data_IF_109183707017
#
_entry.id   IF_109183707017
#
_cell.length_a   1.000
_cell.length_b   1.000
_cell.length_c   1.000
_cell.angle_alpha   90.00
_cell.angle_beta   90.00
_cell.angle_gamma   90.00
#
_symmetry.space_group_name_H-M   'P 1'
#
loop_
_entity.id
_entity.type
_entity.pdbx_description
1 polymer ?
#
# COMPACT_ATOMS: atom_id res chain seq x y z
N UNK A 1 4.97 19.39 17.54
CA UNK A 1 5.93 18.95 16.97
C UNK A 1 6.10 17.73 17.62
N UNK A 2 4.83 16.25 17.76
CA UNK A 2 5.25 15.53 18.28
C UNK A 2 4.26 14.52 17.06
N UNK A 3 4.62 14.48 16.15
CA UNK A 3 5.03 13.73 15.20
C UNK A 3 4.33 12.33 15.15
N UNK A 4 3.59 12.44 13.52
CA UNK A 4 2.94 10.94 13.48
C UNK A 4 3.10 9.28 13.60
N UNK A 5 4.21 9.37 14.30
CA UNK A 5 4.47 7.90 14.73
C UNK A 5 3.21 7.11 14.73
N UNK A 6 3.21 6.36 13.87
CA UNK A 6 2.58 4.76 13.97
C UNK A 6 3.28 4.01 14.74
N UNK A 7 2.87 3.71 16.05
CA UNK A 7 3.40 3.13 16.85
C UNK A 7 4.47 2.04 16.64
N UNK A 8 5.84 2.00 16.45
CA UNK A 8 6.62 0.64 16.18
C UNK A 8 6.09 -0.72 16.89
N UNK A 9 5.78 -0.38 18.23
CA UNK A 9 4.64 -1.26 19.03
C UNK A 9 3.93 -1.99 18.11
N UNK A 10 3.27 -2.11 16.85
CA UNK A 10 2.39 -2.58 15.91
C UNK A 10 3.08 -3.06 14.53
N UNK A 11 4.28 -1.89 13.86
CA UNK A 11 4.74 -2.70 12.59
C UNK A 11 6.05 -3.60 13.57
N UNK A 12 6.33 -3.62 14.30
CA UNK A 12 7.49 -4.68 14.72
C UNK A 12 6.39 -6.00 15.24
N UNK A 13 5.52 -5.95 15.44
CA UNK A 13 4.84 -7.20 15.82
C UNK A 13 4.12 -7.77 14.56
N UNK A 14 3.76 -6.87 13.80
CA UNK A 14 3.45 -7.51 12.50
C UNK A 14 4.54 -7.91 11.00
N UNK A 15 5.54 -7.32 11.33
CA UNK A 15 6.96 -8.06 10.74
C UNK A 15 6.93 -9.38 11.03
N UNK A 16 7.50 -9.42 12.58
CA UNK A 16 7.44 -10.70 13.08
C UNK A 16 5.98 -11.53 12.93
N UNK A 17 5.11 -11.51 12.89
CA UNK A 17 3.74 -12.17 13.09
C UNK A 17 4.00 -12.57 10.88
N UNK A 18 4.62 -11.57 10.39
CA UNK A 18 4.88 -12.03 9.04
C UNK A 18 5.86 -13.18 8.69
N UNK A 19 7.00 -12.34 9.55
CA UNK A 19 8.25 -13.52 9.84
C UNK A 19 7.93 -14.98 10.46
N UNK A 20 7.44 -15.06 11.13
CA UNK A 20 6.72 -16.31 11.96
C UNK A 20 6.01 -17.34 11.13
N UNK A 21 5.06 -16.14 10.21
CA UNK A 21 4.18 -17.55 9.29
C UNK A 21 4.32 -17.61 8.34
N UNK A 22 5.92 -16.77 7.93
CA UNK A 22 6.75 -17.65 7.33
C UNK A 22 7.38 -19.00 7.12
N UNK A 23 7.19 -19.51 8.63
CA UNK A 23 8.11 -20.54 9.04
C UNK A 23 6.92 -21.91 8.92
N UNK A 24 5.28 -21.14 8.38
CA UNK A 24 4.82 -22.33 8.86
C UNK A 24 4.31 -23.01 7.04
N UNK A 25 4.09 -23.97 7.07
CA UNK A 25 4.11 -24.83 5.99
C UNK A 25 2.87 -24.52 5.05
N UNK A 26 2.97 -23.85 3.80
CA UNK A 26 1.85 -23.03 3.48
C UNK A 26 1.61 -21.24 3.29
N UNK A 27 2.79 -20.83 4.20
CA UNK A 27 3.24 -19.72 4.36
C UNK A 27 3.79 -19.19 3.11
N UNK A 28 4.11 -17.90 3.08
CA UNK A 28 4.87 -17.03 1.92
C UNK A 28 6.56 -17.22 2.17
N UNK A 29 7.22 -17.49 1.24
CA UNK A 29 8.86 -17.56 1.57
C UNK A 29 9.11 -16.45 2.18
N UNK A 30 10.35 -16.49 3.06
CA UNK A 30 10.48 -15.48 3.70
C UNK A 30 11.01 -14.21 3.28
N UNK A 31 11.87 -14.59 2.06
CA UNK A 31 12.44 -13.66 0.70
C UNK A 31 11.31 -12.73 0.19
N UNK A 32 9.93 -13.00 0.18
CA UNK A 32 8.84 -12.19 -0.44
C UNK A 32 7.88 -11.35 0.49
N UNK A 33 8.49 -11.99 2.40
CA UNK A 33 8.20 -11.45 3.10
C UNK A 33 8.76 -9.87 2.96
N UNK A 34 10.07 -10.30 2.96
CA UNK A 34 11.08 -9.16 3.10
C UNK A 34 11.12 -8.16 1.61
N UNK A 35 10.77 -8.91 1.08
CA UNK A 35 10.51 -7.96 -0.94
C UNK A 35 8.84 -7.07 -0.65
N UNK A 36 8.20 -7.91 0.31
CA UNK A 36 6.63 -6.88 0.70
C UNK A 36 6.71 -5.79 1.28
N UNK A 37 7.45 -6.17 2.31
CA UNK A 37 8.13 -5.14 3.61
C UNK A 37 8.67 -3.91 2.58
N UNK A 38 9.88 -4.04 1.91
CA UNK A 38 10.34 -3.18 1.24
C UNK A 38 10.42 -2.32 0.51
N UNK A 39 9.48 -3.05 -0.51
CA UNK A 39 8.43 -2.57 -2.17
C UNK A 39 6.93 -1.74 -1.76
N UNK A 40 6.19 -2.96 -0.56
CA UNK A 40 4.92 -1.36 0.31
C UNK A 40 5.55 -0.50 1.10
N UNK A 41 6.35 -0.47 1.89
CA UNK A 41 7.09 0.65 2.64
C UNK A 41 7.75 1.44 2.09
N UNK A 42 8.59 0.94 1.51
CA UNK A 42 9.60 1.53 0.90
C UNK A 42 9.40 2.24 0.03
N UNK A 43 8.23 1.52 -1.37
CA UNK A 43 7.55 2.85 -2.42
C UNK A 43 6.55 3.65 -1.92
N UNK A 44 5.82 3.63 -0.66
CA UNK A 44 5.42 4.79 -0.18
C UNK A 44 6.15 5.62 0.45
N UNK A 45 7.46 4.96 0.54
CA UNK A 45 8.63 6.27 1.44
C UNK A 45 9.13 7.09 0.33
N UNK A 46 9.20 6.40 -0.67
CA UNK A 46 9.58 6.97 -1.72
C UNK A 46 8.71 7.95 -2.40
N UNK A 47 7.62 7.69 -2.46
CA UNK A 47 6.60 8.50 -3.18
C UNK A 47 6.32 9.84 -2.11
N UNK A 48 6.38 9.95 -0.53
CA UNK A 48 6.43 10.50 0.57
C UNK A 48 7.88 11.60 0.41
N UNK A 49 8.47 10.85 0.43
CA UNK A 49 9.78 11.93 0.04
C UNK A 49 9.94 12.63 -1.32
N UNK A 50 9.75 12.12 -2.78
CA UNK A 50 9.62 12.74 -3.44
C UNK A 50 8.62 13.64 -3.39
N UNK A 51 7.26 13.17 -3.00
CA UNK A 51 6.15 14.75 -3.04
C UNK A 51 6.80 15.85 -2.04
N UNK A 52 7.23 15.41 -0.71
CA UNK A 52 7.70 16.59 -0.22
C UNK A 52 8.70 17.40 -0.99
N UNK A 53 10.33 16.53 -1.75
CA UNK A 53 11.05 17.23 -2.45
C UNK A 53 10.15 18.69 -3.94
N UNK A 54 8.92 17.36 -4.08
CA UNK A 54 8.31 18.60 -5.70
C UNK A 54 7.33 19.05 -5.14
N UNK A 55 6.66 19.30 -4.01
CA UNK A 55 5.48 20.20 -3.18
C UNK A 55 5.87 21.32 -2.11
N UNK A 56 7.11 21.09 -1.86
CA UNK A 56 7.58 21.69 -0.28
C UNK A 56 7.36 21.85 0.54
N UNK A 57 6.30 20.78 0.76
CA UNK A 57 5.25 20.65 1.87
C UNK A 57 5.35 19.28 2.86
N UNK A 58 5.82 19.93 3.64
CA UNK A 58 6.33 18.55 4.78
C UNK A 58 4.70 18.16 5.14
N UNK A 59 5.19 16.22 5.49
CA UNK A 59 4.56 15.30 5.26
C UNK A 59 3.11 15.62 4.15
N UNK A 60 3.99 15.50 3.02
CA UNK A 60 2.89 15.04 1.57
C UNK A 60 2.50 13.78 2.12
N UNK A 61 2.90 12.60 2.83
CA UNK A 61 2.46 11.45 2.61
C UNK A 61 2.39 11.12 4.65
N UNK A 62 1.43 10.75 4.49
CA UNK A 62 1.45 10.35 6.39
C UNK A 62 2.42 8.99 6.70
N UNK A 63 2.83 9.15 7.61
CA UNK A 63 3.83 8.15 8.18
C UNK A 63 3.34 7.01 8.40
N UNK A 64 2.08 6.77 8.75
CA UNK A 64 1.03 5.22 9.12
C UNK A 64 0.83 4.85 7.95
N UNK A 65 0.32 5.21 6.78
CA UNK A 65 -0.20 4.63 5.84
C UNK A 65 1.50 3.82 5.24
N UNK A 66 2.30 4.40 5.33
CA UNK A 66 3.87 3.84 5.10
C UNK A 66 4.00 2.99 5.65
N UNK A 67 3.74 2.53 7.53
CA UNK A 67 3.56 1.75 8.06
C UNK A 67 2.38 0.25 7.68
N UNK A 68 1.57 0.83 7.29
CA UNK A 68 0.46 0.53 7.00
C UNK A 68 0.38 -0.25 5.47
N UNK A 69 0.96 -0.14 4.91
CA UNK A 69 1.63 -0.74 3.52
C UNK A 69 2.83 -1.76 3.81
N UNK A 70 4.02 -1.54 4.81
CA UNK A 70 5.22 -2.25 5.38
C UNK A 70 4.56 -3.71 5.64
N UNK A 71 3.37 -3.20 6.37
CA UNK A 71 2.67 -4.58 7.45
C UNK A 71 1.96 -5.48 5.83
N UNK A 72 1.17 -4.86 5.61
CA UNK A 72 0.56 -5.73 4.77
C UNK A 72 1.42 -6.34 3.72
N UNK A 73 2.42 -5.65 2.73
CA UNK A 73 3.09 -6.07 1.92
C UNK A 73 3.89 -7.57 2.96
N UNK A 74 4.50 -7.12 4.16
CA UNK A 74 4.99 -8.44 5.14
C UNK A 74 4.12 -9.81 4.69
N UNK A 75 2.46 -9.52 4.85
CA UNK A 75 1.66 -10.88 4.92
C UNK A 75 1.36 -11.40 3.63
N UNK A 76 0.80 -10.20 2.71
CA UNK A 76 0.62 -10.74 1.46
C UNK A 76 1.90 -10.40 -0.08
N UNK A 77 2.75 -10.51 0.78
CA UNK A 77 4.11 -10.14 -0.53
C UNK A 77 4.15 -8.96 -1.05
N UNK A 78 5.03 -8.62 -1.46
CA UNK A 78 5.42 -7.26 -2.83
C UNK A 78 3.90 -7.28 -3.73
N UNK A 79 3.84 -8.20 -4.30
CA UNK A 79 2.86 -8.04 -5.50
C UNK A 79 1.91 -7.01 -4.99
N UNK A 80 0.85 -7.95 -4.20
CA UNK A 80 -0.16 -7.38 -3.68
C UNK A 80 -0.32 -6.32 -3.23
N UNK A 81 1.04 -5.54 -2.20
CA UNK A 81 1.38 -4.30 -1.67
C UNK A 81 1.32 -3.16 -2.87
N UNK A 82 2.16 -3.51 -4.12
CA UNK A 82 2.55 -2.48 -5.19
C UNK A 82 1.23 -2.18 -6.08
N UNK A 83 -0.03 -3.41 -5.99
CA UNK A 83 -1.11 -3.08 -6.80
C UNK A 83 -2.06 -2.85 -5.54
N UNK A 84 -1.66 -2.82 -4.29
CA UNK A 84 -2.79 -2.08 -3.71
C UNK A 84 -2.55 -1.02 -3.59
N UNK A 85 -1.29 -0.41 -3.63
CA UNK A 85 -0.88 1.07 -4.13
C UNK A 85 -1.91 1.63 -4.91
N UNK A 86 -1.91 0.61 -6.47
CA UNK A 86 -2.24 1.77 -7.19
C UNK A 86 -4.12 1.47 -6.99
N UNK A 87 -4.59 0.52 -6.24
CA UNK A 87 -6.22 0.20 -6.23
C UNK A 87 -6.47 1.54 -5.36
N UNK A 88 -5.66 1.27 -4.24
CA UNK A 88 -5.40 2.24 -2.81
C UNK A 88 -5.93 3.74 -3.43
N UNK A 89 -4.58 4.37 -3.97
CA UNK A 89 -4.61 5.46 -5.22
C UNK A 89 -5.99 5.48 -6.00
N UNK A 90 -6.66 4.76 -6.87
CA UNK A 90 -7.76 5.10 -7.49
C UNK A 90 -9.17 4.98 -6.29
N UNK A 91 -9.28 4.21 -5.44
CA UNK A 91 -10.17 4.66 -4.50
C UNK A 91 -10.08 5.51 -3.78
N UNK A 92 -8.92 6.12 -3.28
CA UNK A 92 -8.45 7.57 -2.45
C UNK A 92 -9.05 8.52 -3.43
N UNK A 93 -8.80 8.84 -4.70
CA UNK A 93 -8.99 9.80 -5.58
C UNK A 93 -10.66 9.46 -5.52
N UNK A 94 -11.47 8.51 -5.69
CA UNK A 94 -12.72 8.53 -5.48
C UNK A 94 -13.46 9.11 -4.35
N UNK A 95 -12.63 8.66 -3.65
CA UNK A 95 -13.11 8.43 -2.35
C UNK A 95 -12.67 10.74 -2.07
N UNK A 96 -12.32 11.05 -1.68
CA UNK A 96 -11.67 12.24 -2.08
C UNK A 96 -12.57 12.99 -3.10
N UNK A 97 -12.90 12.73 -4.17
CA UNK A 97 -14.20 13.53 -4.85
C UNK A 97 -15.35 13.31 -4.30
N UNK A 98 -15.75 12.42 -3.96
CA UNK A 98 -16.85 12.21 -3.50
C UNK A 98 -17.23 13.26 -2.01
N UNK A 99 -16.11 12.77 -1.06
CA UNK A 99 -16.01 13.92 -0.19
C UNK A 99 -16.45 15.27 -0.09
N UNK A 100 -15.37 15.80 -1.17
CA UNK A 100 -15.48 17.20 -1.56
C UNK A 100 -16.60 17.54 -1.85
N UNK A 101 -17.35 17.11 -2.80
CA UNK A 101 -18.86 16.75 -3.26
C UNK A 101 -19.66 17.11 -2.50
N UNK A 102 -19.85 15.99 -1.67
CA UNK A 102 -20.60 16.39 -0.17
C UNK A 102 -20.44 17.48 0.68
N UNK A 103 -19.48 17.78 0.75
CA UNK A 103 -19.12 18.97 1.73
C UNK A 103 -18.46 18.55 2.95
N UNK A 104 -19.12 17.21 3.54
CA UNK A 104 -18.52 16.37 4.33
C UNK A 104 -17.41 16.28 5.09
N UNK A 105 -16.32 17.40 4.44
CA UNK A 105 -14.80 17.56 4.99
C UNK A 105 -14.75 18.91 5.70
N UNK A 106 -14.56 18.79 6.97
CA UNK A 106 -13.40 20.35 7.37
C UNK A 106 -12.42 20.65 6.48
N UNK A 107 -12.53 21.60 6.24
CA UNK A 107 -11.12 22.45 5.52
C UNK A 107 -9.94 22.00 5.96
N UNK A 108 -9.92 21.56 6.77
CA UNK A 108 -8.85 21.17 8.33
C UNK A 108 -8.21 19.76 8.59
N UNK A 109 -9.25 19.06 7.73
CA UNK A 109 -9.01 17.50 7.89
C UNK A 109 -8.28 17.01 6.43
N UNK A 110 -7.19 16.44 7.22
CA UNK A 110 -6.84 15.32 5.91
C UNK A 110 -7.11 13.99 5.84
N UNK A 111 -7.63 14.18 4.17
CA UNK A 111 -7.98 12.70 3.69
C UNK A 111 -7.42 11.77 4.73
N UNK A 112 -7.99 10.65 4.84
CA UNK A 112 -7.67 9.21 5.29
C UNK A 112 -7.73 8.66 4.30
N UNK A 113 -5.92 8.32 4.00
CA UNK A 113 -5.33 7.53 2.37
C UNK A 113 -5.32 6.40 3.26
N UNK A 114 -5.39 5.91 4.82
CA UNK A 114 -4.99 4.35 4.67
C UNK A 114 -6.29 3.62 4.68
N UNK A 115 -7.27 4.07 5.08
CA UNK A 115 -8.52 2.82 4.67
C UNK A 115 -8.82 3.01 2.72
N UNK A 116 -8.06 3.65 2.72
CA UNK A 116 -8.32 3.57 0.73
C UNK A 116 -7.39 2.30 0.34
N UNK A 117 -5.82 2.72 0.92
CA UNK A 117 -4.60 1.83 0.99
C UNK A 117 -5.35 0.32 1.43
N UNK A 118 -5.78 0.32 2.44
CA UNK A 118 -5.92 -0.89 2.81
C UNK A 118 -7.41 -2.29 2.12
N UNK A 119 -8.14 -1.10 1.53
CA UNK A 119 -9.28 -1.36 0.87
C UNK A 119 -8.42 -2.02 -0.44
N UNK A 120 -7.66 -1.10 -1.16
CA UNK A 120 -7.19 -1.35 -2.25
C UNK A 120 -5.91 -2.56 -2.25
N UNK A 121 -5.19 -2.86 -1.28
CA UNK A 121 -4.45 -4.44 -0.82
C UNK A 121 -5.32 -5.55 -0.90
N UNK A 122 -6.81 -5.28 -0.44
CA UNK A 122 -7.56 -6.41 0.23
C UNK A 122 -8.07 -6.67 -1.13
N UNK A 123 -8.51 -5.49 -2.52
CA UNK A 123 -8.71 -6.28 -3.84
C UNK A 123 -7.78 -6.36 -4.46
N UNK A 124 -6.65 -5.94 -4.28
CA UNK A 124 -5.51 -6.81 -5.01
C UNK A 124 -5.29 -8.06 -4.63
N UNK A 125 -5.69 -8.64 -3.49
CA UNK A 125 -5.27 -9.97 -2.86
C UNK A 125 -6.52 -11.02 -3.58
N UNK A 126 -7.84 -10.33 -3.97
CA UNK A 126 -9.17 -10.77 -4.24
C UNK A 126 -8.73 -10.70 -6.11
N UNK A 127 -8.22 -10.30 -6.31
CA UNK A 127 -8.15 -10.03 -8.16
C UNK A 127 -6.12 -9.70 -8.68
N UNK A 128 -5.57 -9.85 -7.49
CA UNK A 128 -4.31 -9.46 -8.17
C UNK A 128 -3.89 -10.46 -9.52
N UNK A 129 -3.84 -11.81 -9.49
CA UNK A 129 -3.34 -12.73 -9.78
C UNK A 129 -4.23 -12.67 -11.19
N UNK A 130 -5.45 -12.49 -11.09
CA UNK A 130 -6.26 -12.04 -12.72
C UNK A 130 -5.96 -10.87 -13.57
N UNK A 131 -5.80 -10.14 -12.65
CA UNK A 131 -5.24 -8.24 -13.31
C UNK A 131 -3.72 -8.60 -13.84
N UNK A 132 -2.90 -9.42 -13.22
CA UNK A 132 -1.35 -9.84 -13.61
C UNK A 132 -1.66 -11.15 -14.78
N UNK A 133 -2.53 -12.14 -14.79
CA UNK A 133 -3.16 -13.27 -15.65
C UNK A 133 -3.40 -12.47 -17.14
N UNK A 134 -4.35 -11.33 -17.05
CA UNK A 134 -4.73 -10.91 -17.97
C UNK A 134 -4.03 -9.57 -18.69
N UNK A 135 -3.57 -9.34 -17.91
CA UNK A 135 -1.70 -8.35 -18.57
C UNK A 135 -1.02 -9.34 -19.16
N UNK A 136 -0.36 -10.46 -18.99
CA UNK A 136 0.17 -11.40 -19.31
C UNK A 136 -0.23 -11.86 -20.73
N UNK A 137 -1.51 -12.47 -20.82
CA UNK A 137 -1.91 -12.74 -22.15
C UNK A 137 -2.37 -11.73 -22.97
N UNK A 138 -2.48 -10.43 -22.57
CA UNK A 138 -2.50 -9.19 -23.39
C UNK A 138 -1.08 -8.69 -24.29
N UNK A 139 -0.28 -9.15 -23.49
CA UNK A 139 1.30 -9.20 -23.89
C UNK A 139 1.42 -9.86 -24.45
N UNK A 140 1.16 -11.63 -24.87
CA UNK A 140 1.23 -12.59 -25.03
C UNK A 140 0.73 -12.47 -26.51
N UNK A 141 -0.08 -11.69 -26.77
CA UNK A 141 -1.16 -11.60 -27.88
C UNK A 141 -0.68 -10.48 -29.39
N UNK A 142 -0.10 -9.52 -28.12
CA UNK A 142 0.51 -8.53 -29.04
C UNK A 142 1.86 -8.69 -29.49
N UNK A 143 2.53 -9.50 -28.81
CA UNK A 143 3.70 -10.06 -29.30
C UNK A 143 4.17 -11.21 -30.14
N UNK A 144 2.92 -12.28 -30.71
CA UNK A 144 3.08 -12.98 -31.13
C UNK A 144 1.46 -13.06 -32.14
N UNK A 145 1.05 -12.18 -32.26
CA UNK A 145 -0.34 -11.93 -32.84
C UNK A 145 -0.15 -11.10 -34.13
#
# INVERSE_FOLDING_TARGET
LEHYIIPDAITLPGLALGFCMSFMPGGITPQMSFLGVAAGGGALFALGALGEFAFKKQDAMGGGDIKLMAFLGSIWGWKAALLGIAFGSILGVLASIVLIATHLLPKDRRIPFGPCLAAGVWASVLWGDQAVAAYLQCTEQLLFG
#
